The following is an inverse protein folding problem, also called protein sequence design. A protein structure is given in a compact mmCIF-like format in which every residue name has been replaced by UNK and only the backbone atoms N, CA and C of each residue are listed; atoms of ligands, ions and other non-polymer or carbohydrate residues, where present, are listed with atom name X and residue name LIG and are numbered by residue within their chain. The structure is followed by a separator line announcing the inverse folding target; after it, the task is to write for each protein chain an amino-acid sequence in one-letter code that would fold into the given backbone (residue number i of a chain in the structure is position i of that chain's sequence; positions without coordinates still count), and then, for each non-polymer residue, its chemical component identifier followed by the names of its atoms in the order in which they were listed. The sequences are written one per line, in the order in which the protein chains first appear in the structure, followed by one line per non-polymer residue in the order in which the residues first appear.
data_IF_179849002185
#
_entry.id   IF_179849002185
#
_cell.length_a   1.000
_cell.length_b   1.000
_cell.length_c   1.000
_cell.angle_alpha   90.00
_cell.angle_beta   90.00
_cell.angle_gamma   90.00
#
_symmetry.space_group_name_H-M   'P 1'
#
loop_
_entity.id
_entity.type
_entity.pdbx_description
1 polymer ?
#
# COMPACT_ATOMS: atom_id res chain seq x y z
N UNK A 1 -5.52 5.33 3.68
CA UNK A 1 -4.67 4.33 2.67
C UNK A 1 -3.75 4.68 2.07
N UNK A 2 -2.43 4.82 3.32
CA UNK A 2 -1.26 5.19 3.46
C UNK A 2 0.10 4.39 2.61
N UNK A 3 0.32 3.14 2.18
CA UNK A 3 0.93 2.72 0.97
C UNK A 3 0.46 3.27 -0.50
N UNK A 4 -0.84 2.38 -0.54
CA UNK A 4 -1.11 2.24 -2.21
C UNK A 4 -1.46 3.54 -2.74
N UNK A 5 -2.13 4.46 -1.83
CA UNK A 5 -2.71 5.69 -2.24
C UNK A 5 -1.27 6.31 -3.18
N UNK A 6 0.10 6.68 -2.45
CA UNK A 6 1.13 7.15 -2.92
C UNK A 6 1.54 6.01 -3.73
N UNK A 7 1.78 4.91 -3.78
CA UNK A 7 1.84 3.83 -4.80
C UNK A 7 1.13 4.24 -6.40
N UNK A 8 -0.07 4.14 -6.24
CA UNK A 8 -0.70 4.45 -7.41
C UNK A 8 -0.31 5.83 -7.88
N UNK A 9 -0.20 7.10 -6.91
CA UNK A 9 0.00 8.28 -7.42
C UNK A 9 1.45 8.01 -8.43
N UNK A 10 2.68 7.23 -7.69
CA UNK A 10 3.80 7.09 -8.37
C UNK A 10 3.75 6.44 -9.68
N UNK A 11 2.89 5.00 -9.69
CA UNK A 11 3.11 4.33 -11.07
C UNK A 11 2.17 5.08 -11.54
N UNK A 12 1.42 6.09 -11.67
CA UNK A 12 0.45 6.58 -12.47
C UNK A 12 1.09 7.58 -13.43
N UNK A 13 0.85 7.19 -14.97
CA UNK A 13 1.38 7.80 -15.99
C UNK A 13 2.93 7.34 -16.61
N UNK A 14 2.68 6.51 -15.89
CA UNK A 14 3.88 5.78 -16.53
C UNK A 14 3.23 4.37 -17.14
N UNK A 15 4.37 4.00 -18.86
CA UNK A 15 4.09 3.06 -19.78
C UNK A 15 5.32 2.25 -19.53
N UNK A 16 5.11 0.65 -18.92
CA UNK A 16 6.01 -0.54 -18.92
C UNK A 16 6.18 -1.54 -19.98
N UNK A 17 7.05 -1.58 -20.17
CA UNK A 17 6.93 -2.54 -21.68
C UNK A 17 6.20 -3.89 -20.78
N UNK A 18 6.26 -4.53 -19.89
CA UNK A 18 6.49 -5.71 -19.15
C UNK A 18 5.89 -5.95 -18.05
N UNK A 19 5.42 -7.12 -17.37
CA UNK A 19 4.90 -7.22 -15.91
C UNK A 19 6.37 -6.84 -14.60
N UNK A 20 7.52 -7.53 -15.84
CA UNK A 20 9.08 -7.26 -14.69
C UNK A 20 9.06 -5.94 -14.34
N UNK A 21 9.34 -5.07 -15.27
CA UNK A 21 9.00 -4.07 -15.49
C UNK A 21 8.42 -3.31 -14.19
N UNK A 22 7.01 -3.42 -14.11
CA UNK A 22 6.30 -2.58 -13.13
C UNK A 22 6.94 -3.74 -11.83
N UNK A 23 7.19 -4.70 -12.16
CA UNK A 23 7.58 -5.57 -10.44
C UNK A 23 8.66 -4.83 -9.95
N UNK A 24 9.82 -4.38 -10.85
CA UNK A 24 11.14 -3.76 -10.80
C UNK A 24 10.98 -2.35 -10.41
N UNK A 25 10.28 -1.56 -10.61
CA UNK A 25 9.68 -0.34 -10.36
C UNK A 25 9.45 -0.35 -9.06
N UNK A 26 7.58 -0.72 -8.98
CA UNK A 26 7.57 -1.04 -7.11
C UNK A 26 7.91 -1.58 -6.22
N UNK A 27 9.23 -3.04 -6.34
CA UNK A 27 10.05 -2.79 -5.44
C UNK A 27 11.55 -1.99 -5.43
N UNK A 28 11.55 -1.27 -6.23
CA UNK A 28 12.49 0.20 -5.98
C UNK A 28 11.68 0.83 -5.10
N UNK A 29 10.61 1.78 -5.74
CA UNK A 29 9.69 2.86 -5.36
C UNK A 29 9.56 2.05 -3.35
N UNK A 30 9.29 0.83 -3.00
CA UNK A 30 8.70 0.33 -1.95
C UNK A 30 10.30 0.43 -0.99
N UNK A 31 11.28 0.11 -1.39
CA UNK A 31 12.44 0.33 -0.94
C UNK A 31 13.21 1.87 -0.52
N UNK A 32 12.36 2.44 -1.32
CA UNK A 32 12.39 3.99 -1.06
C UNK A 32 11.61 4.72 0.41
N UNK A 33 10.59 4.13 0.80
CA UNK A 33 10.11 4.16 1.67
C UNK A 33 10.56 4.33 3.30
N UNK A 34 10.19 5.53 4.02
CA UNK A 34 10.29 5.40 5.48
C UNK A 34 9.69 4.09 6.43
N UNK A 35 10.62 3.75 7.00
CA UNK A 35 10.25 2.70 8.05
C UNK A 35 8.68 2.89 8.73
N UNK A 36 8.10 4.65 8.90
CA UNK A 36 7.37 4.80 9.77
C UNK A 36 5.93 4.92 8.94
N UNK A 37 6.43 4.83 7.63
CA UNK A 37 5.26 4.59 6.21
C UNK A 37 4.62 3.05 6.62
N UNK A 38 5.53 2.29 6.49
CA UNK A 38 5.17 0.72 6.66
C UNK A 38 4.26 0.50 8.19
N UNK A 39 5.11 1.34 9.18
CA UNK A 39 4.42 1.03 10.51
C UNK A 39 2.71 1.82 10.32
N UNK A 40 2.81 3.04 10.25
CA UNK A 40 1.86 3.76 9.89
C UNK A 40 0.33 2.91 9.04
N UNK A 41 1.02 2.49 8.02
CA UNK A 41 0.58 1.72 7.25
C UNK A 41 -0.29 0.36 7.65
N UNK A 42 0.45 -0.55 8.65
CA UNK A 42 0.76 -1.68 9.09
C UNK A 42 -0.75 -1.24 10.32
N UNK A 43 -0.19 -0.17 11.02
CA UNK A 43 -0.84 0.09 12.79
C UNK A 43 -2.63 0.37 12.19
N UNK A 44 -2.73 0.72 10.73
CA UNK A 44 -4.12 1.00 10.52
C UNK A 44 -4.89 0.02 9.38
N UNK A 45 -4.19 -0.72 9.49
CA UNK A 45 -4.86 -2.67 8.90
C UNK A 45 -4.95 -2.79 10.02
N UNK A 46 -4.71 -3.00 11.46
CA UNK A 46 -4.49 -3.95 12.46
C UNK A 46 -5.96 -3.23 12.89
N UNK A 47 -5.91 -1.28 13.11
CA UNK A 47 -7.25 -1.25 13.76
C UNK A 47 -8.30 -1.41 12.85
N UNK A 48 -8.14 -1.64 11.04
CA UNK A 48 -9.47 -1.95 9.97
C UNK A 48 -10.01 -3.07 10.61
N UNK A 49 -8.87 -4.36 11.17
CA UNK A 49 -9.23 -5.86 10.83
C UNK A 49 -9.92 -5.96 12.67
N UNK A 50 -9.34 -4.67 13.72
CA UNK A 50 -9.67 -4.96 14.60
C UNK A 50 -11.89 -4.45 14.44
N UNK A 51 -11.77 -3.17 13.51
CA UNK A 51 -12.90 -2.48 13.35
C UNK A 51 -13.90 -3.87 12.43
N UNK A 52 -13.16 -4.81 11.64
CA UNK A 52 -14.07 -5.80 11.34
C UNK A 52 -14.27 -6.76 11.90
N UNK A 53 -13.92 -7.03 12.78
CA UNK A 53 -13.84 -8.40 14.15
C UNK A 53 -14.83 -7.97 15.31
N UNK A 54 -14.92 -6.93 15.89
CA UNK A 54 -15.49 -6.22 16.67
C UNK A 54 -17.04 -5.35 15.72
N UNK A 55 -16.95 -5.16 15.09
CA UNK A 55 -18.54 -4.97 14.25
C UNK A 55 -18.80 -6.45 13.16
N UNK A 56 -19.71 -6.86 14.16
CA UNK A 56 -20.72 -7.85 13.73
C UNK A 56 -21.14 -7.85 13.15
N UNK A 57 -20.67 -7.27 11.35
CA UNK A 57 -20.87 -6.89 10.28
C UNK A 57 -22.26 -6.12 10.51
N UNK A 58 -21.60 -4.64 10.17
CA UNK A 58 -22.03 -3.46 10.03
C UNK A 58 -22.72 -4.12 8.59
N UNK A 59 -24.59 -4.47 8.70
CA UNK A 59 -25.40 -4.69 8.20
C UNK A 59 -25.94 -3.40 6.96
#
# INVERSE_FOLDING_TARGET
MYLFGPLKQHLGGKHFADDGDVQHEVLLWMRQQPKECYAAGIGRLIKRWDKCINSDGDK
#
